data_IF_222559644820
#
_entry.id   IF_222559644820
#
_cell.length_a   1.000
_cell.length_b   1.000
_cell.length_c   1.000
_cell.angle_alpha   90.00
_cell.angle_beta   90.00
_cell.angle_gamma   90.00
#
_symmetry.space_group_name_H-M   'P 1'
#
loop_
_entity.id
_entity.type
_entity.pdbx_description
1 polymer ?
#
# COMPACT_ATOMS: atom_id res chain seq x y z
N UNK A 1 -53.90 50.84 -6.14
CA UNK A 1 -52.94 49.67 -6.51
C UNK A 1 -51.69 50.07 -7.30
N UNK A 2 -51.07 49.95 -6.74
CA UNK A 2 -49.41 50.33 -7.52
C UNK A 2 -48.89 48.56 -8.05
N UNK A 3 -49.04 48.46 -8.73
CA UNK A 3 -48.01 47.20 -9.49
C UNK A 3 -46.56 47.60 -9.06
N UNK A 4 -45.76 47.08 -8.32
CA UNK A 4 -44.26 47.14 -8.59
C UNK A 4 -43.91 45.81 -9.85
N UNK A 5 -43.25 46.28 -11.07
CA UNK A 5 -42.69 45.17 -11.96
C UNK A 5 -41.60 45.45 -11.39
N UNK A 6 -40.83 43.91 -11.12
CA UNK A 6 -39.77 43.73 -11.29
C UNK A 6 -39.00 43.27 -12.24
N UNK A 7 -38.06 44.22 -12.83
CA UNK A 7 -37.55 43.80 -13.82
C UNK A 7 -35.75 43.07 -13.76
N UNK A 8 -36.15 41.58 -14.50
CA UNK A 8 -34.89 40.83 -13.97
C UNK A 8 -34.02 41.23 -15.29
N UNK A 9 -32.59 41.05 -14.96
CA UNK A 9 -31.04 41.89 -15.47
C UNK A 9 -30.86 41.00 -16.52
N UNK A 10 -30.49 41.24 -17.02
CA UNK A 10 -30.56 41.36 -19.13
C UNK A 10 -29.41 40.41 -19.08
N UNK A 11 -29.03 39.14 -20.13
CA UNK A 11 -28.53 38.07 -20.08
C UNK A 11 -26.89 38.72 -20.47
N UNK A 12 -26.53 40.02 -20.61
CA UNK A 12 -24.85 40.71 -20.30
C UNK A 12 -24.49 40.76 -18.76
N UNK A 13 -25.71 41.30 -18.19
CA UNK A 13 -25.27 41.30 -16.45
C UNK A 13 -24.91 40.34 -15.69
N UNK A 14 -25.57 38.92 -16.38
CA UNK A 14 -25.60 37.90 -15.79
C UNK A 14 -24.03 37.09 -16.18
N UNK A 15 -23.17 37.30 -17.44
CA UNK A 15 -21.97 37.39 -17.71
C UNK A 15 -20.76 37.57 -16.88
N UNK A 16 -20.99 39.16 -16.45
CA UNK A 16 -20.34 40.07 -16.20
C UNK A 16 -20.08 39.76 -14.36
N UNK A 17 -20.83 38.75 -13.74
CA UNK A 17 -20.72 38.25 -12.09
C UNK A 17 -19.88 36.76 -12.03
N UNK A 18 -19.81 36.27 -13.45
CA UNK A 18 -19.34 34.79 -13.56
C UNK A 18 -17.44 34.85 -13.20
N UNK A 19 -16.95 35.99 -13.32
CA UNK A 19 -15.78 35.98 -13.31
C UNK A 19 -14.92 35.45 -11.60
N UNK A 20 -14.56 33.98 -11.96
CA UNK A 20 -14.06 33.12 -10.89
C UNK A 20 -12.17 34.04 -10.94
N UNK A 21 -12.27 34.87 -9.26
CA UNK A 21 -10.96 35.21 -9.59
C UNK A 21 -9.96 34.15 -9.61
N UNK A 22 -8.77 35.00 -10.77
CA UNK A 22 -7.62 34.16 -11.21
C UNK A 22 -6.64 33.51 -9.73
N UNK A 23 -6.97 31.92 -10.16
CA UNK A 23 -6.26 30.82 -9.30
C UNK A 23 -4.95 31.99 -9.07
N UNK A 24 -5.02 32.67 -7.17
CA UNK A 24 -3.39 32.73 -7.32
C UNK A 24 -2.17 31.58 -7.45
N UNK A 25 -0.85 31.89 -8.29
CA UNK A 25 -0.49 30.93 -8.54
C UNK A 25 0.54 30.70 -6.71
N UNK A 26 0.01 29.84 -6.45
CA UNK A 26 0.56 29.50 -5.21
C UNK A 26 2.27 28.84 -5.64
N UNK A 27 3.33 29.69 -5.63
CA UNK A 27 4.01 28.91 -5.40
C UNK A 27 4.26 27.34 -5.14
N UNK A 28 4.61 26.74 -6.30
CA UNK A 28 4.49 25.09 -6.50
C UNK A 28 6.04 24.89 -5.45
N UNK A 29 5.53 24.42 -4.01
CA UNK A 29 6.35 24.33 -3.37
C UNK A 29 7.46 23.12 -3.72
N UNK A 30 8.82 23.40 -3.79
CA UNK A 30 9.90 22.63 -4.97
C UNK A 30 9.68 21.60 -3.93
N UNK A 31 9.24 20.34 -4.37
CA UNK A 31 9.19 18.36 -4.62
C UNK A 31 11.05 18.53 -3.50
N UNK A 32 10.90 18.81 -2.57
CA UNK A 32 12.61 17.76 -2.12
C UNK A 32 12.63 16.66 -2.51
N UNK A 33 13.82 16.61 -3.38
CA UNK A 33 14.26 15.21 -4.05
C UNK A 33 14.42 14.33 -2.76
N UNK A 34 14.61 12.99 -2.74
CA UNK A 34 15.50 11.98 -1.94
C UNK A 34 17.04 12.79 -1.33
N UNK A 35 17.42 13.02 -2.32
CA UNK A 35 18.85 13.10 -2.35
C UNK A 35 19.12 14.45 -1.24
N UNK A 36 18.04 15.40 -0.88
CA UNK A 36 17.93 16.90 -0.17
C UNK A 36 17.42 16.24 1.46
N UNK A 37 17.12 15.45 1.51
CA UNK A 37 16.54 15.12 3.12
C UNK A 37 17.49 14.55 3.70
N UNK A 38 18.04 14.66 4.90
CA UNK A 38 19.20 14.47 5.79
C UNK A 38 18.80 12.90 6.30
N UNK A 39 19.73 11.96 6.58
CA UNK A 39 19.64 10.67 6.96
C UNK A 39 18.57 10.61 8.30
N UNK A 40 18.76 11.49 9.29
CA UNK A 40 18.65 11.83 10.48
C UNK A 40 16.86 11.94 10.74
N UNK A 41 16.25 12.75 9.78
CA UNK A 41 15.41 12.74 9.19
C UNK A 41 14.35 11.68 8.77
N UNK A 42 15.05 10.80 7.86
CA UNK A 42 14.29 9.42 7.32
C UNK A 42 14.27 8.70 8.01
N UNK A 43 15.44 8.42 9.32
CA UNK A 43 15.63 7.53 10.50
C UNK A 43 14.16 8.08 11.45
N UNK A 44 14.15 9.15 11.90
CA UNK A 44 13.17 9.81 12.87
C UNK A 44 12.15 9.31 11.78
N UNK A 45 11.55 9.50 10.61
CA UNK A 45 10.23 9.47 10.40
C UNK A 45 9.94 7.77 10.10
N UNK A 46 11.05 6.78 10.08
CA UNK A 46 10.68 5.45 9.95
C UNK A 46 10.32 4.76 11.75
N UNK A 47 11.06 5.60 12.66
CA UNK A 47 10.83 5.57 13.96
C UNK A 47 9.70 5.98 14.59
N UNK A 48 8.88 7.22 13.57
CA UNK A 48 7.56 7.65 13.82
C UNK A 48 6.46 6.45 13.14
N UNK A 49 6.72 6.21 12.00
CA UNK A 49 6.07 4.95 11.32
C UNK A 49 5.85 4.02 12.19
N UNK A 50 6.61 3.27 12.79
CA UNK A 50 6.27 1.97 13.04
C UNK A 50 6.25 2.02 14.98
N UNK A 51 6.56 3.05 15.38
CA UNK A 51 6.44 3.37 16.40
C UNK A 51 4.79 3.94 17.36
N UNK A 52 4.85 4.34 18.86
CA UNK A 52 3.62 5.03 19.13
C UNK A 52 3.85 6.62 18.87
N UNK A 53 5.02 6.98 18.55
CA UNK A 53 5.40 8.71 18.24
C UNK A 53 4.27 8.91 17.87
N UNK A 54 3.28 10.21 18.09
CA UNK A 54 2.57 10.93 17.60
C UNK A 54 2.99 11.77 16.15
N UNK A 55 2.36 12.35 15.74
CA UNK A 55 2.58 13.61 14.12
C UNK A 55 3.18 14.39 14.83
N UNK A 56 2.66 15.03 16.05
CA UNK A 56 3.36 16.36 16.66
C UNK A 56 4.76 16.05 16.90
N UNK A 57 5.02 14.74 17.76
CA UNK A 57 6.10 14.30 18.19
C UNK A 57 6.84 14.59 17.24
N UNK A 58 7.08 13.73 15.88
CA UNK A 58 7.30 14.03 14.76
C UNK A 58 8.15 15.13 14.50
N UNK A 59 7.28 15.95 14.52
CA UNK A 59 7.48 17.18 13.87
C UNK A 59 8.45 18.13 14.84
N UNK A 60 8.32 17.93 16.32
CA UNK A 60 8.59 18.72 16.75
C UNK A 60 10.54 18.06 17.69
N UNK A 61 10.45 16.90 17.43
CA UNK A 61 11.56 16.38 16.89
C UNK A 61 12.44 16.32 16.05
N UNK A 62 11.98 16.59 14.53
CA UNK A 62 12.55 16.87 13.28
C UNK A 62 12.71 18.55 12.91
N UNK A 63 12.12 19.25 13.92
CA UNK A 63 12.36 21.06 14.16
C UNK A 63 13.94 20.73 15.23
N UNK A 64 14.57 20.14 15.76
CA UNK A 64 15.69 20.31 17.03
C UNK A 64 16.80 19.71 16.27
N UNK A 65 16.48 19.04 14.96
CA UNK A 65 17.62 18.31 14.56
C UNK A 65 18.30 18.97 13.69
N UNK A 66 19.80 19.50 13.80
CA UNK A 66 20.90 19.77 13.61
C UNK A 66 21.33 19.54 11.93
N UNK A 67 20.45 19.71 10.78
CA UNK A 67 20.55 18.81 9.70
C UNK A 67 21.60 19.82 8.58
N UNK A 68 22.48 19.27 7.48
CA UNK A 68 22.75 20.05 6.42
C UNK A 68 21.63 19.87 5.34
N UNK A 69 21.68 21.54 5.01
CA UNK A 69 21.08 22.14 3.74
C UNK A 69 19.67 22.35 3.65
N UNK A 70 19.22 22.30 5.12
CA UNK A 70 18.05 23.12 5.39
C UNK A 70 17.28 22.76 7.00
N UNK A 71 16.39 23.09 6.92
CA UNK A 71 15.31 22.49 8.29
C UNK A 71 14.63 21.49 8.14
N UNK A 72 15.32 20.50 9.52
CA UNK A 72 14.49 19.26 9.48
C UNK A 72 12.71 19.34 9.33
N UNK A 73 12.45 20.15 10.36
CA UNK A 73 11.00 20.27 9.55
C UNK A 73 10.46 20.41 8.39
N UNK A 74 11.09 20.78 7.61
CA UNK A 74 10.64 21.26 6.26
C UNK A 74 10.82 19.60 5.46
N UNK A 75 12.40 19.02 6.29
CA UNK A 75 12.10 17.63 5.56
C UNK A 75 10.90 16.93 5.85
N UNK A 76 10.77 17.34 6.99
CA UNK A 76 9.98 16.08 7.93
C UNK A 76 7.97 16.46 7.12
N UNK A 77 7.90 17.21 6.70
CA UNK A 77 6.79 18.00 6.01
C UNK A 77 6.71 17.29 4.69
N UNK A 78 8.03 16.98 4.19
CA UNK A 78 8.12 16.80 2.52
C UNK A 78 7.93 15.14 2.81
N UNK A 79 8.25 14.24 3.57
CA UNK A 79 8.13 12.73 4.16
C UNK A 79 6.52 12.20 3.92
N UNK A 80 5.85 13.48 4.05
CA UNK A 80 3.70 13.00 4.37
C UNK A 80 3.61 12.97 2.69
N UNK A 81 2.91 11.56 2.57
CA UNK A 81 2.64 10.98 1.70
C UNK A 81 1.63 11.88 0.69
N UNK A 82 1.39 12.05 -0.68
CA UNK A 82 1.13 12.70 -1.43
C UNK A 82 0.40 12.15 -2.45
N UNK A 83 -0.71 11.44 -1.92
CA UNK A 83 -1.52 10.60 -2.56
C UNK A 83 -1.95 11.01 -3.98
N UNK A 84 -2.69 12.40 -3.78
CA UNK A 84 -3.52 12.63 -5.15
C UNK A 84 -1.78 13.21 -6.25
N UNK A 85 -1.07 13.20 -6.01
CA UNK A 85 0.23 13.49 -7.11
C UNK A 85 0.68 12.06 -7.56
N UNK A 86 0.60 10.89 -6.78
CA UNK A 86 1.12 9.84 -6.77
C UNK A 86 0.36 8.91 -7.62
N UNK A 87 -1.11 8.86 -7.83
CA UNK A 87 -1.43 7.97 -8.61
C UNK A 87 -1.14 7.78 -10.12
N UNK A 88 -0.61 6.53 -10.21
CA UNK A 88 -0.27 6.11 -11.58
C UNK A 88 -1.61 5.67 -12.48
N UNK A 89 -2.82 4.87 -11.51
CA UNK A 89 -3.63 4.46 -13.21
C UNK A 89 -5.38 4.96 -12.28
N UNK A 90 -5.85 5.63 -12.71
CA UNK A 90 -7.20 5.82 -12.56
C UNK A 90 -8.27 4.91 -12.15
N UNK A 91 -9.05 4.95 -11.16
CA UNK A 91 -10.43 4.21 -11.47
C UNK A 91 -11.22 4.03 -12.46
N UNK A 92 -10.97 5.59 -13.09
CA UNK A 92 -12.22 5.02 -14.66
C UNK A 92 -11.28 4.88 -15.75
N UNK A 93 -10.00 3.76 -15.17
CA UNK A 93 -9.51 3.63 -16.60
C UNK A 93 -9.87 2.57 -17.43
N UNK A 94 -9.99 2.80 -18.97
CA UNK A 94 -11.49 1.87 -19.51
C UNK A 94 -10.30 0.11 -19.69
N UNK A 95 -9.48 -0.17 -18.85
CA UNK A 95 -8.81 -1.32 -19.29
C UNK A 95 -9.36 -2.11 -18.02
N UNK A 96 -9.96 -1.58 -16.92
CA UNK A 96 -10.07 -2.20 -15.52
C UNK A 96 -11.66 -1.86 -14.86
N UNK A 97 -12.52 -2.32 -14.39
CA UNK A 97 -13.32 -2.28 -13.94
C UNK A 97 -12.90 -2.60 -11.82
N UNK A 98 -13.77 -1.63 -11.19
CA UNK A 98 -12.88 -1.31 -9.86
C UNK A 98 -14.49 -1.14 -9.04
N UNK A 99 -14.32 -1.66 -7.94
CA UNK A 99 -15.68 -1.64 -6.68
C UNK A 99 -15.15 -1.75 -5.55
N UNK A 100 -15.91 -1.33 -4.75
CA UNK A 100 -15.26 -2.33 -3.29
C UNK A 100 -16.78 -3.30 -3.19
N UNK A 101 -16.23 -4.29 -2.19
CA UNK A 101 -17.02 -5.76 -2.02
C UNK A 101 -17.04 -6.21 -0.59
N UNK A 102 -18.27 -6.81 -0.20
CA UNK A 102 -18.00 -7.29 0.98
C UNK A 102 -17.81 -8.74 1.24
N UNK A 103 -17.56 -9.13 2.29
CA UNK A 103 -17.27 -10.58 2.31
C UNK A 103 -17.54 -11.06 3.91
N UNK A 104 -17.42 -12.59 4.27
CA UNK A 104 -17.77 -12.92 4.93
C UNK A 104 -16.49 -13.36 5.90
N UNK A 105 -15.71 -13.02 7.19
CA UNK A 105 -15.01 -13.22 7.79
C UNK A 105 -15.16 -14.04 9.04
N UNK A 106 -15.27 -15.48 8.78
CA UNK A 106 -15.46 -16.15 10.25
C UNK A 106 -14.30 -16.11 11.15
N UNK A 107 -14.41 -15.50 12.05
CA UNK A 107 -13.38 -15.84 13.72
C UNK A 107 -12.01 -14.52 13.10
N UNK A 108 -12.36 -13.75 12.33
CA UNK A 108 -12.00 -12.38 12.41
C UNK A 108 -12.67 -11.22 13.40
N UNK A 109 -12.27 -10.17 13.14
CA UNK A 109 -12.32 -9.24 13.84
C UNK A 109 -13.95 -8.94 14.17
N UNK A 110 -14.37 -8.65 13.30
CA UNK A 110 -16.47 -8.68 13.22
C UNK A 110 -17.03 -9.23 12.16
N UNK A 111 -16.48 -10.82 11.83
CA UNK A 111 -17.12 -11.48 11.15
C UNK A 111 -17.22 -10.67 9.78
N UNK A 112 -16.91 -9.68 9.09
CA UNK A 112 -17.11 -9.51 7.83
C UNK A 112 -16.20 -8.75 7.39
N UNK A 113 -15.71 -8.65 6.31
CA UNK A 113 -14.57 -7.69 5.64
C UNK A 113 -15.11 -6.89 4.39
N UNK A 114 -14.64 -5.68 4.34
CA UNK A 114 -14.35 -5.29 2.51
C UNK A 114 -13.20 -5.10 2.36
N UNK A 115 -13.06 -5.31 0.62
CA UNK A 115 -12.57 -4.98 -0.46
C UNK A 115 -12.33 -4.08 -1.28
N UNK A 116 -11.55 -3.78 -1.81
CA UNK A 116 -11.39 -2.91 -3.24
C UNK A 116 -11.09 -4.30 -4.23
N UNK A 117 -11.93 -4.27 -4.62
CA UNK A 117 -11.70 -5.23 -5.88
C UNK A 117 -11.60 -4.70 -7.26
N UNK A 118 -10.93 -5.16 -8.59
CA UNK A 118 -10.45 -4.27 -9.70
C UNK A 118 -10.41 -5.85 -10.48
N UNK A 119 -11.43 -5.85 -11.65
CA UNK A 119 -10.89 -6.61 -12.58
C UNK A 119 -10.32 -6.10 -13.71
N UNK A 120 -9.41 -7.07 -14.54
CA UNK A 120 -9.52 -6.65 -15.99
C UNK A 120 -10.58 -6.27 -16.61
N UNK A 121 -10.64 -5.12 -17.96
CA UNK A 121 -12.01 -5.62 -18.68
C UNK A 121 -11.42 -7.01 -19.71
N UNK A 122 -12.47 -7.25 -19.83
CA UNK A 122 -12.94 -8.62 -20.43
C UNK A 122 -14.21 -9.75 -19.09
N UNK A 123 -14.03 -10.36 -19.48
CA UNK A 123 -14.90 -11.81 -18.94
C UNK A 123 -13.98 -12.65 -18.00
N UNK A 124 -12.73 -12.78 -17.97
CA UNK A 124 -12.39 -13.70 -17.31
C UNK A 124 -12.40 -15.26 -17.04
N UNK A 125 -12.12 -16.47 -16.76
CA UNK A 125 -11.27 -16.39 -15.35
C UNK A 125 -10.54 -15.13 -15.09
N UNK A 126 -9.80 -14.48 -14.07
CA UNK A 126 -8.45 -14.27 -14.23
C UNK A 126 -7.82 -14.63 -12.88
N UNK A 127 -6.25 -15.07 -12.92
CA UNK A 127 -5.57 -15.31 -11.94
C UNK A 127 -5.43 -13.95 -11.21
N UNK A 128 -5.50 -14.54 -9.88
CA UNK A 128 -5.89 -13.04 -8.83
C UNK A 128 -4.78 -13.43 -7.60
N UNK A 129 -5.00 -11.65 -7.25
CA UNK A 129 -3.89 -11.27 -6.80
C UNK A 129 -4.16 -10.78 -5.78
N UNK A 130 -3.63 -10.77 -4.05
CA UNK A 130 -4.09 -9.92 -2.98
C UNK A 130 -3.21 -9.13 -2.83
N UNK A 131 -3.88 -7.97 -2.74
CA UNK A 131 -2.44 -6.45 -2.46
C UNK A 131 -2.96 -6.14 -0.85
N UNK A 132 -1.83 -6.60 -0.03
CA UNK A 132 -2.41 -6.40 1.39
C UNK A 132 -1.21 -5.17 1.71
N UNK A 133 -2.05 -4.02 2.15
CA UNK A 133 -1.84 -2.77 2.70
C UNK A 133 -0.59 -2.77 3.52
N UNK A 134 0.24 -1.65 4.02
CA UNK A 134 0.57 -1.28 4.97
C UNK A 134 0.37 -1.13 6.37
N UNK A 135 1.16 -0.69 7.70
CA UNK A 135 0.12 -0.38 8.90
C UNK A 135 -0.75 0.88 9.39
N UNK A 136 -1.33 0.82 8.18
CA UNK A 136 -1.99 2.52 8.22
C UNK A 136 -3.78 2.22 7.19
N UNK A 137 -4.00 0.84 7.20
CA UNK A 137 -5.06 0.14 6.80
C UNK A 137 -5.19 0.80 4.74
N UNK A 138 -6.47 0.26 4.13
CA UNK A 138 -6.60 0.65 2.76
C UNK A 138 -6.24 2.12 2.19
N UNK A 139 -5.12 2.46 2.25
CA UNK A 139 -5.12 3.84 1.37
C UNK A 139 -5.02 3.93 -0.01
N UNK A 140 -5.09 5.27 -0.04
CA UNK A 140 -4.94 5.06 -2.05
C UNK A 140 -4.34 4.82 -2.62
N UNK A 141 -2.76 4.73 -1.82
CA UNK A 141 -1.33 4.10 -2.86
C UNK A 141 -2.01 2.33 -3.00
N UNK A 142 -2.32 2.45 -1.79
CA UNK A 142 -2.65 0.53 -2.23
C UNK A 142 -3.90 0.14 -3.04
N UNK A 143 -4.66 0.45 -3.05
CA UNK A 143 -5.87 1.39 -4.45
C UNK A 143 -5.04 1.04 -5.72
N UNK A 144 -4.64 1.73 -5.98
CA UNK A 144 -3.85 2.01 -6.83
C UNK A 144 -2.79 0.68 -6.90
N UNK A 145 -2.19 0.76 -6.17
CA UNK A 145 -1.23 -0.78 -6.48
C UNK A 145 -2.28 -1.66 -7.34
N UNK A 146 -3.74 -1.64 -6.71
CA UNK A 146 -4.11 -3.12 -7.08
C UNK A 146 -5.01 -2.82 -8.68
N UNK A 147 -5.05 -1.33 -9.06
CA UNK A 147 -5.17 -1.22 -10.19
C UNK A 147 -4.14 -1.28 -10.96
N UNK A 148 -2.77 -1.34 -10.78
CA UNK A 148 -1.88 -1.23 -11.59
C UNK A 148 -1.82 -2.92 -11.69
N UNK A 149 -2.05 -3.90 -10.93
CA UNK A 149 -1.73 -5.31 -10.94
C UNK A 149 -3.06 -5.62 -11.96
N UNK A 150 -4.41 -4.74 -11.45
CA UNK A 150 -5.25 -5.44 -12.81
C UNK A 150 -5.05 -4.90 -14.12
N UNK A 151 -4.76 -4.18 -14.45
CA UNK A 151 -4.15 -3.76 -16.08
C UNK A 151 -3.13 -4.81 -16.36
N UNK A 152 -2.42 -5.44 -15.87
CA UNK A 152 -1.34 -6.45 -16.27
C UNK A 152 -1.89 -7.66 -15.87
N UNK A 153 -3.41 -8.24 -15.86
CA UNK A 153 -4.49 -9.05 -16.52
C UNK A 153 -4.94 -9.68 -14.81
N UNK A 154 -4.79 -9.54 -13.94
CA UNK A 154 -4.77 -9.69 -12.73
C UNK A 154 -6.40 -9.21 -11.90
N UNK A 155 -7.00 -10.36 -11.85
CA UNK A 155 -8.09 -10.25 -10.55
C UNK A 155 -7.61 -9.78 -8.98
N UNK A 156 -7.63 -8.67 -9.09
CA UNK A 156 -6.91 -8.14 -8.05
C UNK A 156 -7.86 -7.74 -6.47
N UNK A 157 -7.67 -8.10 -5.44
CA UNK A 157 -8.15 -7.12 -3.95
C UNK A 157 -6.81 -6.72 -3.07
N UNK A 158 -7.64 -5.29 -2.87
CA UNK A 158 -6.67 -4.80 -1.91
C UNK A 158 -7.66 -4.73 -0.92
N UNK A 159 -7.71 -5.79 0.31
CA UNK A 159 -8.73 -5.86 1.28
C UNK A 159 -8.60 -4.38 2.26
N UNK A 160 -9.82 -4.03 3.38
CA UNK A 160 -9.69 -3.18 3.93
C UNK A 160 -9.56 -3.42 5.45
N UNK A 161 -8.35 -4.01 5.89
CA UNK A 161 -8.00 -4.15 7.38
C UNK A 161 -8.81 -3.36 8.69
N UNK A 162 -9.23 -2.04 8.31
CA UNK A 162 -9.74 -1.18 9.57
C UNK A 162 -11.53 -1.64 9.04
N UNK A 163 -12.19 -2.19 8.14
CA UNK A 163 -13.38 -2.03 8.01
C UNK A 163 -14.39 -1.95 9.22
N UNK A 164 -13.85 -3.78 10.29
CA UNK A 164 -14.28 -3.76 11.12
C UNK A 164 -14.61 -2.75 12.39
N UNK A 165 -13.71 -1.68 12.23
CA UNK A 165 -13.49 -0.25 13.29
C UNK A 165 -13.90 1.33 12.11
N UNK A 166 -14.60 1.09 11.33
CA UNK A 166 -14.95 1.99 10.50
C UNK A 166 -14.41 2.48 8.87
N UNK A 167 -13.58 1.46 8.50
CA UNK A 167 -12.18 1.91 7.46
C UNK A 167 -11.38 2.71 7.45
N UNK A 168 -10.76 2.90 6.43
CA UNK A 168 -9.93 3.99 6.61
C UNK A 168 -10.21 5.21 6.34
N UNK A 169 -9.16 5.84 7.49
CA UNK A 169 -9.97 7.28 7.76
C UNK A 169 -9.88 8.19 7.06
N UNK A 170 -9.45 8.76 6.12
CA UNK A 170 -8.60 9.35 4.72
C UNK A 170 -7.44 10.14 5.42
N UNK A 171 -6.80 9.52 6.11
CA UNK A 171 -5.54 9.80 6.70
C UNK A 171 -4.56 8.64 7.12
N UNK A 172 -3.27 8.71 7.23
CA UNK A 172 -2.41 7.55 7.38
C UNK A 172 -1.69 7.93 9.20
N UNK A 173 -2.47 8.61 9.38
CA UNK A 173 -1.84 8.91 10.89
C UNK A 173 -2.97 8.56 12.26
N UNK A 174 -4.27 8.25 11.68
CA UNK A 174 -4.92 8.11 12.48
C UNK A 174 -5.26 6.75 11.83
N UNK A 175 -5.47 5.75 10.45
CA UNK A 175 -4.98 4.68 10.35
C UNK A 175 -4.05 3.97 10.65
N UNK A 176 -2.66 4.62 11.79
CA UNK A 176 -1.86 3.36 12.07
C UNK A 176 -1.97 3.84 13.41
N UNK A 177 -2.85 4.68 14.25
CA UNK A 177 -3.68 4.71 15.36
C UNK A 177 -4.85 3.10 15.36
N UNK A 178 -5.57 3.65 14.36
CA UNK A 178 -6.96 2.67 14.68
C UNK A 178 -6.11 1.24 14.53
N UNK A 179 -5.26 0.99 13.62
CA UNK A 179 -4.42 -0.25 13.20
C UNK A 179 -3.98 -1.15 14.42
N UNK A 180 -3.48 -0.27 15.26
CA UNK A 180 -2.84 -0.89 16.69
C UNK A 180 -4.24 -1.00 18.03
N UNK A 181 -5.08 -0.31 17.72
CA UNK A 181 -6.37 -1.04 18.20
C UNK A 181 -6.79 -2.47 17.99
N UNK A 182 -6.56 -2.81 17.04
CA UNK A 182 -6.62 -4.19 16.34
C UNK A 182 -5.94 -5.09 16.87
N UNK A 183 -7.35 -6.32 17.45
CA UNK A 183 -6.21 -7.50 17.61
C UNK A 183 -5.63 -8.28 16.53
N UNK A 184 -4.29 -8.46 16.92
CA UNK A 184 -3.33 -9.00 15.75
C UNK A 184 -3.80 -10.28 15.62
N UNK A 185 -4.75 -11.00 15.81
CA UNK A 185 -4.66 -12.52 15.54
C UNK A 185 -5.91 -11.83 14.57
N UNK A 186 -7.17 -11.54 15.26
CA UNK A 186 -7.84 -11.28 14.26
C UNK A 186 -7.77 -10.63 12.95
N UNK A 187 -6.93 -9.54 13.14
CA UNK A 187 -6.97 -8.74 11.76
C UNK A 187 -6.28 -9.83 10.57
N UNK A 188 -4.88 -10.43 11.17
CA UNK A 188 -4.60 -11.79 10.54
C UNK A 188 -5.38 -12.56 9.51
N UNK A 189 -6.20 -12.89 10.58
CA UNK A 189 -7.36 -13.76 10.10
C UNK A 189 -8.73 -13.29 9.18
N UNK A 190 -8.81 -12.13 9.23
CA UNK A 190 -9.53 -11.30 8.76
C UNK A 190 -8.67 -11.39 7.33
N UNK A 191 -7.25 -11.12 6.69
CA UNK A 191 -6.88 -10.73 5.38
C UNK A 191 -6.18 -12.35 5.22
N UNK A 192 -6.30 -13.33 6.20
CA UNK A 192 -6.68 -15.02 5.27
C UNK A 192 -7.98 -15.58 4.77
N UNK A 193 -8.58 -14.69 5.49
CA UNK A 193 -9.87 -15.07 4.94
C UNK A 193 -10.58 -13.85 3.65
N UNK A 194 -9.22 -13.05 3.90
CA UNK A 194 -9.92 -12.21 2.48
C UNK A 194 -8.68 -12.96 0.82
N UNK A 195 -7.78 -13.77 1.22
CA UNK A 195 -6.90 -14.08 0.12
C UNK A 195 -7.95 -15.80 -0.50
N UNK A 196 -8.94 -16.61 0.90
CA UNK A 196 -9.48 -17.51 0.64
C UNK A 196 -10.62 -16.93 0.02
N UNK A 197 -11.64 -15.39 -0.03
CA UNK A 197 -12.47 -15.05 -0.12
C UNK A 197 -11.85 -14.88 -2.02
N UNK A 198 -11.11 -14.89 -2.26
CA UNK A 198 -9.86 -13.92 -3.86
C UNK A 198 -9.83 -14.88 -4.45
N UNK A 199 -9.30 -16.41 -3.81
CA UNK A 199 -9.22 -17.39 -4.57
C UNK A 199 -10.56 -18.32 -4.87
N UNK A 200 -11.99 -18.45 -4.07
CA UNK A 200 -12.78 -18.83 -5.01
C UNK A 200 -13.89 -17.50 -5.51
N UNK A 201 -13.67 -16.57 -5.32
CA UNK A 201 -14.42 -15.50 -6.35
C UNK A 201 -14.84 -16.13 -7.51
N UNK A 202 -16.03 -15.89 -8.17
CA UNK A 202 -16.44 -16.52 -9.52
C UNK A 202 -15.61 -15.88 -10.65
N UNK A 203 -14.86 -14.94 -10.47
CA UNK A 203 -14.26 -14.38 -11.76
C UNK A 203 -12.58 -14.73 -11.37
N UNK A 204 -11.93 -15.60 -10.36
CA UNK A 204 -11.03 -16.41 -10.24
C UNK A 204 -10.67 -17.61 -10.80
N UNK A 205 -9.95 -17.60 -11.71
CA UNK A 205 -9.05 -18.65 -11.85
C UNK A 205 -8.92 -20.01 -11.24
N UNK A 206 -8.96 -19.82 -9.54
CA UNK A 206 -8.35 -20.69 -8.26
C UNK A 206 -6.87 -20.75 -8.53
N UNK A 207 -6.31 -20.03 -8.99
CA UNK A 207 -4.38 -19.59 -9.06
C UNK A 207 -4.70 -18.24 -8.61
N UNK A 208 -4.08 -18.13 -6.96
CA UNK A 208 -4.33 -17.14 -6.28
C UNK A 208 -2.55 -16.73 -5.62
N UNK A 209 -1.97 -15.59 -6.17
CA UNK A 209 -1.06 -14.92 -5.50
C UNK A 209 -1.07 -13.64 -3.98
N UNK A 210 -0.07 -13.40 -3.89
CA UNK A 210 -0.12 -12.18 -2.53
C UNK A 210 0.58 -11.49 -2.90
N UNK A 211 0.75 -10.05 -2.97
CA UNK A 211 1.58 -9.00 -2.50
C UNK A 211 1.48 -8.55 -1.44
N UNK A 212 2.36 -7.80 -0.62
CA UNK A 212 1.55 -6.47 0.14
C UNK A 212 3.16 -5.85 0.96
N UNK A 213 3.11 -4.92 1.15
CA UNK A 213 3.88 -3.71 1.42
C UNK A 213 4.24 -3.94 2.81
N UNK A 214 5.09 -3.53 3.89
CA UNK A 214 5.80 -3.51 4.96
C UNK A 214 4.81 -4.55 5.77
N UNK A 215 3.93 -4.05 6.83
CA UNK A 215 2.92 -4.75 7.45
C UNK A 215 2.58 -6.19 6.65
N UNK A 216 1.76 -5.54 5.61
CA UNK A 216 1.68 -6.56 4.51
C UNK A 216 2.63 -7.44 4.26
N UNK A 217 4.18 -6.59 3.61
CA UNK A 217 4.84 -7.57 3.35
C UNK A 217 4.93 -9.15 4.23
N UNK A 218 4.95 -8.47 5.77
CA UNK A 218 5.00 -9.71 6.63
C UNK A 218 3.55 -10.81 6.57
N UNK A 219 2.16 -10.34 6.47
CA UNK A 219 1.39 -10.89 6.29
C UNK A 219 1.40 -11.67 4.88
N UNK A 220 2.12 -11.68 3.62
CA UNK A 220 2.21 -12.43 2.94
C UNK A 220 3.37 -13.80 3.11
N UNK A 221 4.18 -13.31 3.73
CA UNK A 221 5.17 -14.44 4.30
C UNK A 221 3.90 -15.31 5.50
N UNK A 222 3.13 -14.49 6.29
CA UNK A 222 2.57 -15.47 7.30
C UNK A 222 1.30 -16.43 6.19
N UNK A 223 0.95 -15.82 5.55
CA UNK A 223 0.04 -16.62 4.12
C UNK A 223 0.44 -17.74 3.69
N UNK A 224 2.02 -17.61 2.53
CA UNK A 224 2.30 -18.87 2.68
C UNK A 224 2.77 -19.83 3.49
N UNK A 225 3.07 -19.47 4.69
CA UNK A 225 2.95 -20.64 6.28
C UNK A 225 1.55 -21.49 6.18
N UNK A 226 0.69 -19.99 6.21
CA UNK A 226 -0.91 -20.84 6.91
C UNK A 226 -1.50 -21.46 5.43
N UNK A 227 -1.72 -21.07 4.47
CA UNK A 227 -2.05 -21.57 3.01
C UNK A 227 -1.81 -22.43 2.33
N UNK A 228 -0.16 -22.84 2.67
CA UNK A 228 0.26 -24.16 2.41
C UNK A 228 -0.07 -23.86 0.49
N UNK A 229 -0.54 -25.49 0.10
CA UNK A 229 -0.53 -25.42 -1.54
C UNK A 229 -1.46 -24.31 -2.30
N UNK A 230 -2.86 -23.80 -1.08
CA UNK A 230 -3.27 -22.81 -2.11
C UNK A 230 -3.13 -21.53 -2.24
N UNK A 231 -1.96 -21.23 -1.31
CA UNK A 231 -0.76 -20.03 -1.88
C UNK A 231 -0.47 -20.23 -3.14
N UNK A 232 -0.22 -20.02 -4.48
CA UNK A 232 0.48 -20.02 -5.58
C UNK A 232 1.84 -19.53 -5.75
N UNK A 233 2.15 -18.02 -5.50
CA UNK A 233 2.79 -17.26 -5.54
C UNK A 233 2.66 -16.60 -4.19
N UNK A 234 3.88 -16.13 -3.64
CA UNK A 234 4.19 -14.96 -2.25
C UNK A 234 5.05 -14.04 -2.68
N UNK A 235 4.76 -12.47 -2.83
CA UNK A 235 5.56 -11.37 -3.26
C UNK A 235 5.38 -10.52 -1.98
N UNK A 236 6.69 -10.87 -0.87
CA UNK A 236 6.55 -9.71 0.35
C UNK A 236 7.93 -8.40 -0.26
N UNK A 237 6.87 -7.54 0.07
CA UNK A 237 7.95 -6.39 -0.25
C UNK A 237 8.23 -5.59 1.62
N UNK A 238 9.80 -5.47 1.36
CA UNK A 238 10.66 -4.83 2.98
C UNK A 238 9.44 -5.56 4.36
N UNK A 239 9.12 -6.66 4.02
CA UNK A 239 8.51 -7.66 5.18
C UNK A 239 9.23 -8.22 5.81
N UNK A 240 8.68 -8.51 7.68
CA UNK A 240 9.30 -9.46 8.30
C UNK A 240 9.16 -10.96 8.37
N UNK A 241 10.08 -11.32 8.37
CA UNK A 241 10.24 -12.79 8.19
C UNK A 241 8.85 -13.29 9.20
N UNK A 242 8.64 -15.03 9.03
CA UNK A 242 8.03 -15.25 9.54
C UNK A 242 8.89 -16.19 10.96
N UNK A 243 8.27 -17.08 11.67
CA UNK A 243 8.75 -17.75 12.67
C UNK A 243 9.93 -18.57 12.08
N UNK A 244 11.09 -18.93 12.43
CA UNK A 244 11.76 -19.80 11.73
C UNK A 244 11.06 -21.34 11.81
N UNK A 245 10.76 -21.73 13.03
CA UNK A 245 10.42 -22.79 12.73
C UNK A 245 8.56 -23.35 11.82
N UNK A 246 8.24 -22.34 11.51
CA UNK A 246 6.91 -22.07 10.20
C UNK A 246 7.50 -22.22 9.25
N UNK A 247 8.78 -21.93 9.17
CA UNK A 247 8.85 -21.51 7.14
C UNK A 247 9.05 -23.14 6.44
N UNK A 248 9.37 -24.17 7.58
CA UNK A 248 8.91 -25.69 6.74
C UNK A 248 7.63 -25.90 6.34
N UNK A 249 6.23 -25.30 6.55
CA UNK A 249 5.14 -25.68 6.17
C UNK A 249 5.02 -24.95 5.23
N UNK A 250 5.75 -23.69 4.29
CA UNK A 250 5.88 -23.06 3.53
C UNK A 250 5.83 -24.16 2.38
N UNK A 251 4.82 -23.56 1.06
CA UNK A 251 4.72 -24.27 0.09
C UNK A 251 4.91 -23.50 -1.60
N UNK A 252 4.03 -22.35 -1.25
CA UNK A 252 4.45 -21.19 -2.25
C UNK A 252 5.75 -20.93 -2.71
N UNK A 253 6.41 -20.74 -4.28
CA UNK A 253 7.52 -19.89 -4.31
C UNK A 253 7.36 -18.27 -3.92
N UNK A 254 8.32 -18.22 -3.33
CA UNK A 254 8.46 -16.42 -3.39
C UNK A 254 9.70 -15.82 -3.77
N UNK A 255 8.99 -14.39 -3.87
CA UNK A 255 9.85 -13.44 -4.61
C UNK A 255 10.13 -12.48 -3.73
N UNK A 256 10.84 -12.63 -2.67
CA UNK A 256 11.34 -11.63 -1.41
C UNK A 256 12.10 -10.47 -1.75
N UNK A 257 11.36 -9.00 -1.63
CA UNK A 257 12.37 -7.98 -1.47
C UNK A 257 12.66 -6.77 -0.72
N UNK A 258 13.55 -7.05 -0.29
CA UNK A 258 14.29 -6.05 0.92
C UNK A 258 14.57 -4.43 0.47
N UNK A 259 14.68 -3.78 0.97
CA UNK A 259 15.31 -2.54 1.13
C UNK A 259 16.64 -2.79 1.61
N UNK A 260 17.57 -2.23 1.03
CA UNK A 260 19.00 -2.31 1.91
C UNK A 260 19.24 -1.69 2.62
N UNK A 261 18.36 -0.38 3.38
CA UNK A 261 18.51 0.82 4.68
C UNK A 261 17.54 0.28 5.09
N UNK A 262 17.12 -0.63 5.97
CA UNK A 262 15.98 -0.96 6.42
C UNK A 262 16.71 -2.33 7.83
N UNK A 263 17.57 -1.55 8.57
CA UNK A 263 18.00 -2.58 9.48
C UNK A 263 16.74 -3.04 10.57
N UNK A 264 15.92 -2.81 10.67
CA UNK A 264 14.38 -3.06 11.46
C UNK A 264 14.04 -4.52 10.62
N UNK A 265 13.71 -4.54 9.35
CA UNK A 265 13.34 -5.49 8.90
C UNK A 265 14.57 -6.62 8.51
N UNK A 266 15.75 -6.00 7.86
CA UNK A 266 16.75 -6.84 7.83
C UNK A 266 17.20 -7.75 9.00
N UNK A 267 17.26 -7.54 10.10
CA UNK A 267 17.32 -8.35 11.06
C UNK A 267 17.00 -9.57 11.24
N UNK A 268 16.04 -9.76 10.79
CA UNK A 268 15.45 -10.98 10.36
C UNK A 268 15.88 -11.65 9.12
N UNK A 269 16.47 -11.26 8.39
CA UNK A 269 16.57 -11.59 6.63
C UNK A 269 17.94 -13.28 6.47
N UNK A 270 18.99 -13.27 7.22
CA UNK A 270 19.93 -14.14 7.37
C UNK A 270 19.08 -15.34 7.82
N UNK A 271 18.70 -15.11 8.84
CA UNK A 271 17.67 -16.04 9.12
C UNK A 271 16.85 -16.89 9.10
N UNK A 272 15.81 -15.82 8.08
CA UNK A 272 15.08 -16.32 7.06
C UNK A 272 15.45 -16.88 6.09
N UNK A 273 16.50 -16.32 5.42
CA UNK A 273 16.83 -17.34 4.35
C UNK A 273 17.81 -18.80 4.59
N UNK A 274 18.28 -18.60 5.86
CA UNK A 274 18.92 -19.71 6.12
C UNK A 274 17.85 -21.52 6.52
N UNK A 275 16.57 -20.80 7.04
CA UNK A 275 15.19 -21.50 7.39
C UNK A 275 15.09 -22.12 5.60
N UNK A 276 14.61 -21.13 4.74
CA UNK A 276 14.29 -21.32 3.66
C UNK A 276 15.11 -22.35 3.08
N UNK A 277 16.60 -22.21 3.11
CA UNK A 277 17.48 -23.40 2.31
C UNK A 277 17.50 -24.38 2.96
N UNK A 278 17.53 -24.61 4.36
CA UNK A 278 17.51 -25.77 5.32
C UNK A 278 16.24 -26.50 4.47
N UNK A 279 15.11 -25.67 4.57
CA UNK A 279 13.62 -26.64 4.18
C UNK A 279 13.31 -26.98 2.61
N UNK A 280 14.75 -26.19 1.67
CA UNK A 280 14.70 -26.45 0.27
C UNK A 280 13.19 -25.87 -0.34
N UNK A 281 12.99 -24.78 0.26
CA UNK A 281 11.92 -23.86 -0.52
C UNK A 281 12.28 -23.07 -2.16
N UNK A 282 11.20 -23.27 -2.65
CA UNK A 282 11.24 -22.37 -3.54
C UNK A 282 11.66 -20.49 -3.52
N UNK A 283 12.35 -19.57 -3.63
CA UNK A 283 12.39 -18.76 -3.49
C UNK A 283 13.50 -17.88 -4.15
N UNK A 284 13.09 -16.31 -4.24
CA UNK A 284 13.88 -15.39 -4.83
C UNK A 284 13.81 -14.19 -4.04
N UNK A 285 15.31 -13.79 -4.02
CA UNK A 285 15.31 -13.01 -2.48
C UNK A 285 16.26 -12.04 -3.25
N UNK A 286 15.95 -11.00 -3.43
CA UNK A 286 16.55 -8.98 -3.91
C UNK A 286 16.47 -8.10 -2.93
N UNK A 287 17.59 -7.59 -2.87
CA UNK A 287 18.34 -6.92 -2.04
C UNK A 287 18.18 -5.57 -2.90
N UNK A 288 17.84 -4.10 -2.84
CA UNK A 288 17.54 -3.19 -3.58
C UNK A 288 18.51 -2.13 -3.37
N UNK A 289 19.86 -1.65 -3.76
CA UNK A 289 20.70 -0.96 -3.56
C UNK A 289 20.69 0.50 -3.15
N UNK A 290 20.66 1.27 -2.10
CA UNK A 290 20.46 2.86 -1.75
C UNK A 290 19.30 2.95 -1.45
N UNK A 291 18.45 1.95 -1.30
CA UNK A 291 16.73 1.67 -1.31
C UNK A 291 16.52 2.07 0.72
N UNK A 292 15.37 2.66 0.78
CA UNK A 292 14.94 2.45 2.55
C UNK A 292 13.35 1.94 2.07
N UNK A 293 13.23 1.88 3.85
CA UNK A 293 11.48 0.90 3.58
C UNK A 293 10.62 1.74 3.39
N UNK A 294 9.96 1.39 2.33
CA UNK A 294 8.53 2.17 1.61
C UNK A 294 9.11 2.28 -0.15
N UNK A 295 10.17 1.90 -0.68
CA UNK A 295 10.71 2.61 -1.45
C UNK A 295 10.24 2.60 -2.39
N UNK A 296 9.13 1.31 -2.78
CA UNK A 296 7.83 1.59 -3.92
C UNK A 296 7.12 1.93 -3.76
N UNK A 297 7.09 2.97 -2.57
CA UNK A 297 5.47 3.96 -2.69
C UNK A 297 5.84 5.58 -3.26
N UNK A 298 5.15 5.60 -4.27
CA UNK A 298 5.63 6.80 -4.77
C UNK A 298 4.67 7.98 -4.29
N UNK A 299 3.87 7.84 -3.30
CA UNK A 299 3.47 8.78 -2.40
C UNK A 299 4.19 9.48 -1.79
N UNK A 300 5.72 9.13 -1.77
CA UNK A 300 6.60 9.37 -0.48
C UNK A 300 8.04 9.78 -0.92
N UNK A 301 8.98 10.83 -0.38
CA UNK A 301 10.24 11.07 -1.15
C UNK A 301 11.06 10.07 -1.03
N UNK A 302 10.81 8.76 -0.06
CA UNK A 302 11.39 7.46 -0.09
C UNK A 302 11.28 6.48 -1.26
N UNK A 303 10.16 7.19 -1.95
CA UNK A 303 10.46 6.56 -3.52
C UNK A 303 11.56 6.35 -4.21
N UNK A 304 11.76 5.28 -4.60
CA UNK A 304 13.15 5.27 -5.60
C UNK A 304 12.71 4.56 -7.21
N UNK A 305 12.76 5.12 -7.91
CA UNK A 305 11.46 5.25 -8.95
C UNK A 305 12.14 4.00 -9.86
N UNK A 306 13.65 4.06 -10.06
CA UNK A 306 14.06 3.12 -10.72
C UNK A 306 14.13 1.63 -10.25
N UNK A 307 14.60 1.46 -8.94
CA UNK A 307 14.23 0.33 -7.85
C UNK A 307 13.16 -0.17 -8.14
N UNK A 308 11.83 0.54 -7.45
CA UNK A 308 10.42 0.24 -7.45
C UNK A 308 10.32 0.07 -9.27
N UNK A 309 10.58 0.71 -10.02
CA UNK A 309 10.11 -0.24 -11.44
C UNK A 309 10.92 -1.65 -11.99
N UNK A 310 12.06 -1.83 -11.31
CA UNK A 310 12.84 -3.09 -11.59
C UNK A 310 12.01 -4.23 -10.79
N UNK A 311 11.81 -3.59 -9.08
CA UNK A 311 11.23 -4.29 -8.48
C UNK A 311 9.34 -5.09 -8.68
N UNK A 312 8.96 -3.82 -9.60
CA UNK A 312 7.31 -4.32 -9.94
C UNK A 312 7.28 -5.33 -11.00
N UNK A 313 8.52 -4.52 -11.74
CA UNK A 313 8.51 -6.15 -13.27
C UNK A 313 9.00 -7.22 -12.83
N UNK A 314 9.65 -7.23 -11.78
CA UNK A 314 10.16 -8.81 -11.06
C UNK A 314 8.70 -9.70 -10.19
N UNK A 315 7.85 -8.53 -9.99
CA UNK A 315 6.26 -9.49 -9.09
C UNK A 315 5.77 -9.55 -10.37
N UNK A 316 5.53 -8.66 -11.68
CA UNK A 316 4.36 -8.88 -12.31
C UNK A 316 4.99 -10.36 -13.25
N UNK A 317 6.17 -10.65 -13.54
CA UNK A 317 6.76 -11.51 -14.10
C UNK A 317 6.62 -12.58 -13.29
N UNK A 318 7.05 -12.48 -12.18
CA UNK A 318 6.89 -13.55 -11.17
C UNK A 318 5.52 -14.52 -10.74
N UNK A 319 4.63 -13.68 -10.57
CA UNK A 319 2.85 -13.94 -10.86
C UNK A 319 2.70 -14.54 -12.25
N UNK A 320 2.94 -14.05 -13.24
CA UNK A 320 3.15 -14.71 -14.70
C UNK A 320 3.47 -16.07 -14.90
N UNK A 321 4.79 -16.46 -14.19
CA UNK A 321 5.35 -17.35 -14.46
C UNK A 321 4.37 -18.72 -13.48
N UNK A 322 3.97 -18.09 -12.29
CA UNK A 322 3.81 -18.83 -10.93
C UNK A 322 1.57 -18.99 -11.25
N UNK A 323 0.98 -17.98 -11.71
CA UNK A 323 -0.53 -17.94 -12.01
C UNK A 323 -0.67 -18.33 -13.01
N UNK A 324 -0.44 -18.47 -14.07
CA UNK A 324 -1.28 -18.64 -15.45
C UNK A 324 -0.90 -20.09 -15.30
#
# INVERSE_FOLDING_TARGET
>A
QRTLSVQLPSKAERLAHNRRPAASHLPKEAILKKETIDPQVYDLYDEYCHTQMTRRDFFTKASALAVVGGSGLVMAKALVPRYAEAQTISFTDERIKARYVEYDSPGGTSGKMRGYLVKPAGEGPFPAVLVVHENRGLNPYIEDVARRAAVEGFLALAPDGLFPIGGYPGNDDDGKVMQKTLDKTNLFTDLLNSARFLKSHELSSGKLGATGFCYGGWVVNNLAVQMGPDLNAGVPFYGTAPAPEDVVKIQAPLLIQYAENDPRVNASREAYRTALEKHKKDFRMHIYEGTRHGFHNNSTPRYDEEQAKVAWERTISFFKQHLN
#
